data_IF_362292412340
#
_entry.id   IF_362292412340
#
_cell.length_a   1.000
_cell.length_b   1.000
_cell.length_c   1.000
_cell.angle_alpha   90.00
_cell.angle_beta   90.00
_cell.angle_gamma   90.00
#
_symmetry.space_group_name_H-M   'P 1'
#
loop_
_entity.id
_entity.type
_entity.pdbx_description
1 polymer ?
#
# COMPACT_ATOMS: atom_id res chain seq x y z
N UNK A 1 -9.93 -25.84 -16.63
CA UNK A 1 -10.46 -24.49 -17.01
C UNK A 1 -9.22 -23.63 -17.39
N UNK A 2 -8.99 -23.45 -18.61
CA UNK A 2 -7.81 -22.03 -18.76
C UNK A 2 -8.39 -20.76 -18.19
N UNK A 3 -8.03 -20.13 -17.14
CA UNK A 3 -8.46 -18.59 -16.94
C UNK A 3 -7.59 -17.62 -18.16
N UNK A 4 -8.31 -17.20 -18.30
CA UNK A 4 -7.74 -16.21 -19.44
C UNK A 4 -6.63 -14.79 -18.43
N UNK A 5 -5.31 -15.21 -19.02
CA UNK A 5 -4.50 -14.49 -17.81
C UNK A 5 -4.35 -12.84 -18.45
N UNK A 6 -5.23 -12.45 -19.96
CA UNK A 6 -5.26 -11.26 -19.91
C UNK A 6 -6.26 -10.03 -19.77
N UNK A 7 -7.79 -10.36 -19.09
CA UNK A 7 -8.30 -10.13 -18.22
C UNK A 7 -7.57 -9.74 -16.62
N UNK A 8 -6.54 -10.39 -15.78
CA UNK A 8 -6.23 -10.53 -14.80
C UNK A 8 -5.48 -8.92 -14.51
N UNK A 9 -4.62 -9.21 -15.81
CA UNK A 9 -3.74 -8.20 -15.97
C UNK A 9 -4.16 -6.85 -15.75
N UNK A 10 -5.60 -7.07 -16.31
CA UNK A 10 -5.88 -5.32 -16.83
C UNK A 10 -6.86 -4.93 -16.11
N UNK A 11 -7.26 -5.75 -14.77
CA UNK A 11 -7.49 -5.27 -13.37
C UNK A 11 -6.61 -4.93 -12.95
N UNK A 12 -5.71 -5.61 -12.28
CA UNK A 12 -4.32 -5.44 -11.90
C UNK A 12 -4.22 -3.89 -12.04
N UNK A 13 -3.66 -3.64 -12.95
CA UNK A 13 -3.06 -2.43 -13.54
C UNK A 13 -4.46 -1.48 -13.07
N UNK A 14 -5.30 -1.28 -13.09
CA UNK A 14 -6.58 -0.78 -12.71
C UNK A 14 -6.43 -0.67 -11.17
N UNK A 15 -6.05 -1.67 -10.25
CA UNK A 15 -5.95 -1.39 -8.54
C UNK A 15 -4.47 -0.76 -8.37
N UNK A 16 -3.31 -0.98 -9.01
CA UNK A 16 -2.48 -0.12 -8.59
C UNK A 16 -2.34 1.47 -9.16
N UNK A 17 -4.02 1.28 -9.78
CA UNK A 17 -3.39 3.49 -10.11
C UNK A 17 -4.13 3.65 -8.97
N UNK A 18 -5.04 2.79 -8.87
CA UNK A 18 -6.03 3.38 -7.21
C UNK A 18 -5.41 3.67 -6.15
N UNK A 19 -4.76 2.57 -6.10
CA UNK A 19 -3.36 2.75 -5.21
C UNK A 19 -2.40 3.84 -5.21
N UNK A 20 -1.71 4.18 -6.19
CA UNK A 20 -1.40 5.22 -6.60
C UNK A 20 -1.95 6.56 -6.08
N UNK A 21 -3.04 6.72 -6.22
CA UNK A 21 -3.89 8.00 -5.86
C UNK A 21 -3.84 8.24 -4.60
N UNK A 22 -4.24 6.78 -3.93
CA UNK A 22 -4.70 6.66 -2.78
C UNK A 22 -3.26 7.36 -1.96
N UNK A 23 -1.80 6.56 -1.95
CA UNK A 23 -0.79 7.01 -1.44
C UNK A 23 -0.66 8.57 -1.82
N UNK A 24 -0.81 9.12 -2.63
CA UNK A 24 -0.32 10.59 -3.09
C UNK A 24 -1.31 10.91 -1.86
N UNK A 25 -2.42 11.17 -2.10
CA UNK A 25 -3.29 11.65 -0.89
C UNK A 25 -3.11 11.69 0.44
N UNK A 26 -2.72 10.67 0.98
CA UNK A 26 -2.62 10.40 1.96
C UNK A 26 -1.34 10.43 2.66
N UNK A 27 -0.28 9.98 1.91
CA UNK A 27 1.46 10.45 2.18
C UNK A 27 1.53 11.82 3.26
N UNK A 28 0.78 13.01 2.91
CA UNK A 28 0.96 14.65 3.30
C UNK A 28 0.46 14.44 4.33
N UNK A 29 -0.45 13.33 5.41
CA UNK A 29 -1.30 13.56 6.44
C UNK A 29 -0.12 12.88 7.74
N UNK A 30 -0.20 14.13 8.35
CA UNK A 30 0.78 14.01 9.37
C UNK A 30 0.74 13.73 11.03
N UNK A 31 -0.80 13.58 10.70
CA UNK A 31 -1.73 13.55 11.81
C UNK A 31 -1.11 12.98 13.03
N UNK A 32 -1.34 12.91 14.23
CA UNK A 32 -0.65 12.05 15.44
C UNK A 32 0.51 12.07 15.85
N UNK A 33 1.07 11.21 16.87
CA UNK A 33 2.09 11.33 17.36
C UNK A 33 2.63 9.97 17.09
N UNK A 34 4.31 9.20 16.99
CA UNK A 34 4.79 8.29 16.85
C UNK A 34 4.86 8.07 18.68
N UNK A 35 4.04 7.06 18.93
CA UNK A 35 4.45 5.99 20.36
C UNK A 35 6.14 6.41 20.69
N UNK A 36 5.95 7.11 22.50
CA UNK A 36 6.89 7.49 23.01
C UNK A 36 7.21 6.58 23.97
N UNK A 37 6.81 5.79 24.50
CA UNK A 37 6.74 4.56 25.78
C UNK A 37 7.84 3.69 25.11
N UNK A 38 7.98 3.30 24.09
CA UNK A 38 8.55 2.05 23.71
C UNK A 38 10.00 2.70 22.55
N UNK A 39 11.27 2.70 23.33
CA UNK A 39 12.34 3.37 22.93
C UNK A 39 12.47 2.86 21.29
N UNK A 40 12.44 1.60 20.97
CA UNK A 40 11.96 0.62 19.33
C UNK A 40 11.21 1.36 18.90
N UNK A 41 9.93 1.58 19.18
CA UNK A 41 8.66 2.45 19.09
C UNK A 41 9.55 3.86 18.27
N UNK A 42 9.99 4.75 19.08
CA UNK A 42 10.32 6.36 18.65
C UNK A 42 11.38 6.32 17.47
N UNK A 43 12.65 5.22 17.33
CA UNK A 43 12.95 5.82 16.22
C UNK A 43 12.52 5.54 14.54
N UNK A 44 11.40 5.33 14.86
CA UNK A 44 10.40 4.99 13.60
C UNK A 44 10.08 6.64 12.86
N UNK A 45 10.54 7.05 11.24
CA UNK A 45 9.72 8.02 11.12
C UNK A 45 8.98 8.39 11.18
N UNK A 46 8.06 9.71 11.97
CA UNK A 46 6.41 10.02 11.56
C UNK A 46 6.10 9.85 10.09
N UNK A 47 7.13 10.18 8.86
CA UNK A 47 6.87 10.58 7.51
C UNK A 47 6.57 9.23 6.51
N UNK A 48 7.06 7.93 7.69
CA UNK A 48 6.75 6.46 7.04
C UNK A 48 5.48 6.38 6.83
N UNK A 49 4.90 5.89 5.48
CA UNK A 49 3.82 5.70 4.92
C UNK A 49 4.02 4.94 3.41
N UNK A 50 3.13 3.66 3.68
CA UNK A 50 3.36 2.74 2.64
C UNK A 50 2.65 1.92 2.69
N UNK A 51 1.49 1.47 1.19
CA UNK A 51 0.21 0.74 1.21
C UNK A 51 0.83 -0.21 0.60
N UNK A 52 0.96 -1.64 0.83
CA UNK A 52 1.00 -2.89 0.30
C UNK A 52 -0.02 -3.91 0.02
N UNK A 53 -0.02 -4.57 -1.58
CA UNK A 53 -0.64 -5.54 -1.64
C UNK A 53 -0.78 -6.51 -1.85
N UNK A 54 -1.32 -7.81 -1.53
CA UNK A 54 -1.18 -9.20 -1.78
C UNK A 54 -2.31 -9.41 -2.28
N UNK A 55 -2.57 -10.42 -3.34
CA UNK A 55 -3.98 -11.24 -3.91
C UNK A 55 -3.37 -12.67 -3.45
N UNK A 56 -4.93 -13.07 -3.49
CA UNK A 56 -4.88 -14.35 -3.70
C UNK A 56 -4.22 -15.28 -4.97
N UNK A 57 -4.28 -14.41 -6.05
CA UNK A 57 -3.64 -15.09 -7.22
C UNK A 57 -2.35 -14.54 -7.26
N UNK A 58 -1.41 -15.01 -6.79
CA UNK A 58 0.18 -14.82 -7.11
C UNK A 58 -0.04 -14.29 -8.77
N UNK A 59 -0.11 -12.84 -9.14
CA UNK A 59 0.12 -12.26 -9.86
C UNK A 59 1.83 -12.06 -10.02
N UNK A 60 2.66 -13.53 -10.12
CA UNK A 60 4.34 -12.89 -10.25
C UNK A 60 4.48 -12.58 -12.04
#
# INVERSE_FOLDING_TARGET
MKTSIFGVSLLFSAITRILEQAYQKFKGNHDGNVTNYIPALVSYSPNNFAITVATVDSIK
#
